data_IF_679957929623
#
_entry.id   IF_679957929623
#
_cell.length_a   1.000
_cell.length_b   1.000
_cell.length_c   1.000
_cell.angle_alpha   90.00
_cell.angle_beta   90.00
_cell.angle_gamma   90.00
#
_symmetry.space_group_name_H-M   'P 1'
#
loop_
_entity.id
_entity.type
_entity.pdbx_description
1 polymer ?
#
# COMPACT_ATOMS: atom_id res chain seq x y z
N UNK A 1 12.88 -18.83 4.54
CA UNK A 1 11.61 -20.20 4.15
C UNK A 1 10.48 -20.06 3.31
N UNK A 2 10.23 -20.53 2.95
CA UNK A 2 9.35 -20.41 1.57
C UNK A 2 8.12 -22.04 0.71
N UNK A 3 7.69 -21.56 0.16
CA UNK A 3 7.41 -22.95 -0.66
C UNK A 3 8.00 -22.59 -2.12
N UNK A 4 8.75 -23.77 -2.54
CA UNK A 4 9.22 -24.12 -3.73
C UNK A 4 8.16 -24.99 -4.61
N UNK A 5 7.72 -24.10 -6.09
CA UNK A 5 6.71 -24.52 -6.95
C UNK A 5 7.85 -24.97 -8.34
N UNK A 6 7.11 -25.64 -8.44
CA UNK A 6 8.34 -26.47 -9.78
C UNK A 6 7.10 -27.10 -10.79
N UNK A 7 7.72 -26.36 -12.13
CA UNK A 7 7.05 -26.58 -13.65
C UNK A 7 8.22 -26.50 -14.36
N UNK A 8 7.71 -27.97 -15.74
CA UNK A 8 8.09 -27.88 -17.00
C UNK A 8 7.52 -27.23 -17.90
N UNK A 9 8.11 -26.64 -18.83
CA UNK A 9 8.15 -26.16 -19.96
C UNK A 9 8.37 -26.94 -20.95
N UNK A 10 7.78 -27.22 -22.14
CA UNK A 10 8.35 -27.97 -23.17
C UNK A 10 9.40 -27.24 -24.26
N UNK A 11 8.57 -26.10 -24.24
CA UNK A 11 9.35 -25.13 -25.32
C UNK A 11 9.69 -24.09 -24.87
N UNK A 12 10.38 -22.49 -24.71
CA UNK A 12 10.59 -21.19 -24.56
C UNK A 12 8.97 -20.84 -24.87
N UNK A 13 8.87 -19.67 -23.43
CA UNK A 13 7.49 -19.35 -23.55
C UNK A 13 7.92 -17.60 -22.95
N UNK A 14 7.24 -16.30 -23.26
CA UNK A 14 7.52 -15.48 -23.07
C UNK A 14 7.76 -15.06 -21.63
N UNK A 15 5.74 -15.33 -21.32
CA UNK A 15 5.63 -14.63 -20.41
C UNK A 15 5.18 -15.73 -19.54
N UNK A 16 5.01 -16.01 -18.37
CA UNK A 16 5.25 -17.06 -17.45
C UNK A 16 4.44 -16.11 -16.32
N UNK A 17 2.92 -16.74 -15.56
CA UNK A 17 3.07 -15.97 -14.20
C UNK A 17 2.50 -17.25 -13.14
N UNK A 18 2.91 -17.32 -11.82
CA UNK A 18 2.65 -18.09 -10.99
C UNK A 18 1.51 -17.15 -9.81
N UNK A 19 -0.10 -17.76 -10.20
CA UNK A 19 -0.75 -17.27 -9.28
C UNK A 19 -1.05 -17.59 -7.94
N UNK A 20 -1.27 -17.40 -6.98
CA UNK A 20 -1.32 -18.37 -5.72
C UNK A 20 -2.74 -17.64 -4.96
N UNK A 21 -3.86 -18.72 -4.90
CA UNK A 21 -5.44 -18.50 -4.01
C UNK A 21 -5.20 -19.11 -3.26
N UNK A 22 -6.31 -18.15 -2.31
CA UNK A 22 -6.68 -19.53 -1.23
C UNK A 22 -8.12 -20.36 -1.55
N UNK A 23 -8.49 -21.18 -1.30
CA UNK A 23 -9.82 -21.95 -0.86
C UNK A 23 -11.28 -20.93 -1.30
N UNK A 24 -10.76 -19.90 -1.36
CA UNK A 24 -11.86 -19.06 -1.50
C UNK A 24 -11.79 -18.13 -2.71
N UNK A 25 -10.63 -18.06 -3.18
CA UNK A 25 -10.62 -17.37 -4.77
C UNK A 25 -9.77 -15.58 -4.35
N UNK A 26 -9.80 -16.03 -3.13
CA UNK A 26 -8.87 -15.00 -2.63
C UNK A 26 -7.40 -14.40 -3.00
N UNK A 27 -6.89 -13.61 -3.87
CA UNK A 27 -5.81 -13.64 -4.63
C UNK A 27 -5.08 -13.26 -3.45
N UNK A 28 -3.57 -13.84 -2.95
CA UNK A 28 -2.43 -13.90 -2.17
C UNK A 28 -1.38 -12.80 -2.78
N UNK A 29 -1.30 -13.87 -3.58
CA UNK A 29 0.56 -13.59 -4.63
C UNK A 29 0.43 -13.68 -6.01
N UNK A 30 0.73 -12.73 -6.82
CA UNK A 30 1.58 -12.72 -8.32
C UNK A 30 2.31 -13.29 -8.34
N UNK A 31 3.57 -14.12 -8.72
CA UNK A 31 5.06 -14.34 -9.18
C UNK A 31 4.99 -14.57 -10.85
N UNK A 32 5.98 -13.93 -10.81
CA UNK A 32 6.87 -13.72 -12.57
C UNK A 32 7.40 -15.55 -12.26
N UNK A 33 7.18 -16.17 -13.47
CA UNK A 33 7.96 -17.46 -13.36
C UNK A 33 8.82 -17.11 -14.65
N UNK A 34 9.90 -18.36 -14.67
CA UNK A 34 11.22 -18.19 -15.83
C UNK A 34 10.33 -18.84 -17.16
N UNK A 35 11.02 -18.87 -18.28
CA UNK A 35 10.16 -19.21 -19.37
C UNK A 35 10.80 -20.10 -20.25
N UNK A 36 12.05 -20.32 -19.84
CA UNK A 36 12.74 -21.06 -20.13
C UNK A 36 12.15 -22.35 -20.61
N UNK A 37 12.91 -23.48 -21.42
CA UNK A 37 12.11 -24.58 -21.51
C UNK A 37 13.36 -25.71 -20.47
N UNK A 38 12.80 -26.67 -20.49
CA UNK A 38 12.78 -27.87 -19.30
C UNK A 38 12.33 -27.23 -18.05
N UNK A 39 13.05 -27.80 -16.72
CA UNK A 39 12.43 -27.14 -15.16
C UNK A 39 12.55 -26.25 -14.67
N UNK A 40 11.81 -25.85 -14.48
CA UNK A 40 11.99 -24.34 -13.45
C UNK A 40 11.50 -24.08 -12.25
N UNK A 41 11.94 -23.59 -11.15
CA UNK A 41 11.35 -23.03 -10.05
C UNK A 41 11.28 -21.77 -9.69
N UNK A 42 10.29 -21.75 -8.60
CA UNK A 42 9.68 -20.03 -8.60
C UNK A 42 9.72 -20.68 -7.09
N UNK A 43 10.12 -19.24 -5.80
CA UNK A 43 9.66 -19.78 -4.82
C UNK A 43 9.15 -18.61 -4.02
N UNK A 44 7.29 -18.89 -3.42
CA UNK A 44 6.55 -17.91 -2.86
C UNK A 44 7.34 -17.76 -1.29
N UNK A 45 7.73 -17.08 -0.83
CA UNK A 45 7.99 -16.62 0.59
C UNK A 45 7.09 -16.65 1.64
N UNK A 46 5.84 -17.19 1.45
CA UNK A 46 4.27 -17.64 1.90
C UNK A 46 3.83 -15.84 2.32
N UNK A 47 3.97 -14.93 2.06
CA UNK A 47 3.31 -13.65 2.34
C UNK A 47 2.58 -13.46 1.07
N UNK A 48 1.50 -12.60 1.68
CA UNK A 48 0.37 -12.11 0.74
C UNK A 48 1.04 -10.80 0.05
N UNK A 49 0.80 -9.80 -1.02
CA UNK A 49 0.92 -9.23 -1.73
C UNK A 49 -0.41 -8.21 -1.93
N UNK A 50 -0.99 -7.14 -1.41
CA UNK A 50 -1.75 -6.05 -2.15
C UNK A 50 -1.37 -5.39 -2.50
N UNK A 51 -2.40 -4.34 -4.04
CA UNK A 51 -1.35 -3.22 -4.68
C UNK A 51 -2.31 -2.11 -3.78
N UNK A 52 -1.50 -1.44 -4.22
CA UNK A 52 -2.27 -0.07 -2.85
C UNK A 52 -3.12 0.86 -4.01
N UNK A 53 -3.63 2.07 -4.02
CA UNK A 53 -4.97 2.48 -4.74
C UNK A 53 -3.42 3.27 -6.13
N UNK A 54 -2.73 3.33 -6.47
CA UNK A 54 -2.41 3.19 -7.76
C UNK A 54 -1.67 2.15 -8.29
N UNK A 55 -2.09 1.13 -8.09
CA UNK A 55 -1.59 0.02 -8.80
C UNK A 55 -0.19 -0.77 -8.29
N UNK A 56 0.71 -0.10 -7.20
CA UNK A 56 1.94 0.08 -6.58
C UNK A 56 1.93 -1.50 -5.89
N UNK A 57 2.72 -2.41 -5.74
CA UNK A 57 2.47 -3.72 -5.23
C UNK A 57 3.55 -3.50 -3.60
N UNK A 58 2.58 -3.72 -2.77
CA UNK A 58 2.71 -3.15 -1.29
C UNK A 58 3.75 -4.14 -0.83
N UNK A 59 4.73 -3.92 -0.20
CA UNK A 59 5.75 -4.88 0.61
C UNK A 59 6.61 -4.61 1.68
N UNK A 60 6.61 -5.43 2.60
CA UNK A 60 6.42 -6.98 2.61
C UNK A 60 4.61 -6.98 3.45
N UNK A 61 4.14 -7.78 2.57
CA UNK A 61 2.80 -7.68 3.59
C UNK A 61 2.75 -8.89 4.38
N UNK A 62 1.93 -9.42 5.35
CA UNK A 62 1.52 -10.25 6.39
C UNK A 62 1.83 -11.61 5.61
N UNK A 63 2.78 -12.84 6.47
CA UNK A 63 2.79 -14.44 5.87
C UNK A 63 0.84 -14.23 5.78
N UNK A 64 0.97 -15.60 4.96
CA UNK A 64 0.27 -16.45 4.90
C UNK A 64 -0.63 -17.10 6.22
N UNK A 65 -1.83 -17.62 6.60
CA UNK A 65 -2.24 -19.25 7.04
C UNK A 65 -1.47 -19.96 7.01
N UNK A 66 -1.08 -20.95 7.48
CA UNK A 66 -1.16 -22.38 7.67
C UNK A 66 -2.62 -22.98 6.81
N UNK A 67 -2.41 -23.66 5.97
CA UNK A 67 -3.31 -24.18 5.45
C UNK A 67 -3.21 -24.42 3.50
N UNK A 68 -4.38 -24.98 3.08
CA UNK A 68 -3.84 -25.37 1.53
C UNK A 68 -4.52 -24.00 0.69
N UNK A 69 -3.40 -23.96 -0.59
CA UNK A 69 -3.90 -22.80 -1.36
C UNK A 69 -3.54 -23.17 -2.74
N UNK A 70 -4.29 -22.88 -3.73
CA UNK A 70 -4.24 -23.20 -5.00
C UNK A 70 -3.13 -22.47 -5.73
N UNK A 71 -2.53 -23.05 -6.72
CA UNK A 71 -1.28 -22.12 -7.63
C UNK A 71 -1.68 -22.27 -8.62
N UNK A 72 -1.68 -21.59 -9.75
CA UNK A 72 -2.41 -21.48 -11.04
C UNK A 72 -1.05 -21.12 -11.84
N UNK A 73 -0.64 -21.84 -12.25
CA UNK A 73 0.52 -21.09 -13.53
C UNK A 73 -0.01 -21.14 -14.95
N UNK A 74 0.24 -19.82 -15.40
CA UNK A 74 -0.28 -19.50 -16.74
C UNK A 74 1.33 -18.90 -17.28
N UNK A 75 1.64 -20.08 -18.59
CA UNK A 75 2.52 -20.13 -19.42
C UNK A 75 1.94 -19.94 -20.86
N UNK A 76 2.13 -19.23 -21.74
CA UNK A 76 1.49 -18.88 -22.78
C UNK A 76 0.10 -18.75 -23.46
N UNK A 77 -0.62 -20.02 -23.94
CA UNK A 77 -1.92 -20.46 -24.08
C UNK A 77 -2.35 -21.56 -23.01
N UNK A 78 -1.66 -21.92 -21.88
CA UNK A 78 -1.54 -23.39 -21.14
C UNK A 78 -1.71 -22.78 -19.75
N UNK A 79 -2.91 -22.86 -18.87
CA UNK A 79 -2.73 -22.77 -18.09
C UNK A 79 -2.87 -24.46 -16.87
N UNK A 80 -2.55 -24.43 -15.77
CA UNK A 80 -1.97 -25.52 -15.00
C UNK A 80 -2.21 -24.95 -13.73
N UNK A 81 -3.36 -25.89 -12.96
CA UNK A 81 -3.34 -25.89 -11.37
C UNK A 81 -2.81 -26.83 -10.71
N UNK A 82 -2.30 -26.69 -9.18
CA UNK A 82 -2.20 -27.37 -8.46
C UNK A 82 -2.02 -27.41 -7.23
N UNK A 83 -2.03 -27.74 -5.97
CA UNK A 83 -2.56 -27.59 -4.24
C UNK A 83 -1.08 -27.11 -3.92
N UNK A 84 -1.10 -26.48 -2.82
CA UNK A 84 0.48 -26.27 -2.01
C UNK A 84 -0.37 -26.15 -0.41
N UNK A 85 -0.09 -26.90 0.04
CA UNK A 85 0.27 -27.07 1.53
C UNK A 85 0.76 -26.19 2.43
N UNK A 86 0.65 -25.39 3.70
CA UNK A 86 1.31 -24.90 4.17
C UNK A 86 1.03 -24.84 5.57
N UNK A 87 1.82 -25.79 6.36
CA UNK A 87 2.19 -26.00 7.51
C UNK A 87 2.99 -25.06 8.53
N UNK A 88 2.44 -25.38 9.87
CA UNK A 88 2.56 -24.57 10.65
C UNK A 88 4.00 -25.52 11.56
N UNK A 89 5.17 -24.62 12.23
CA UNK A 89 6.00 -25.45 12.31
C UNK A 89 5.26 -26.32 13.34
N UNK A 90 5.96 -28.17 13.95
CA UNK A 90 5.29 -28.60 15.04
C UNK A 90 5.72 -28.44 16.30
N UNK A 91 6.67 -27.14 16.07
CA UNK A 91 7.08 -26.78 17.61
C UNK A 91 6.56 -25.78 18.04
N UNK A 92 5.67 -24.96 17.21
CA UNK A 92 5.00 -24.24 17.71
C UNK A 92 3.51 -24.90 18.16
N UNK A 93 2.95 -23.97 18.97
CA UNK A 93 1.59 -24.63 20.14
C UNK A 93 1.10 -23.67 20.10
N UNK A 94 -0.40 -23.26 19.05
CA UNK A 94 -0.91 -21.56 19.00
C UNK A 94 -2.09 -22.71 18.47
N UNK A 95 -3.22 -22.16 18.89
CA UNK A 95 -4.75 -22.18 18.94
C UNK A 95 -5.06 -21.27 17.51
N UNK A 96 -6.28 -22.44 16.54
CA UNK A 96 -6.88 -21.61 15.08
C UNK A 96 -7.02 -20.28 15.79
N UNK A 97 -8.00 -19.99 16.52
CA UNK A 97 -8.57 -18.76 16.84
C UNK A 97 -7.45 -17.48 16.74
N UNK A 98 -6.23 -17.90 17.44
CA UNK A 98 -5.00 -16.92 17.92
C UNK A 98 -4.35 -16.37 16.90
N UNK A 99 -4.26 -17.46 15.98
CA UNK A 99 -3.56 -17.29 14.30
C UNK A 99 -4.55 -16.32 13.33
N UNK A 100 -5.89 -16.58 13.71
CA UNK A 100 -6.41 -15.93 12.54
C UNK A 100 -6.70 -14.41 13.14
N UNK A 101 -6.88 -14.29 14.80
CA UNK A 101 -6.98 -12.55 15.07
C UNK A 101 -5.42 -12.13 15.41
N UNK A 102 -4.78 -12.76 14.75
CA UNK A 102 -3.69 -12.52 14.13
C UNK A 102 -3.15 -11.72 13.04
N UNK A 103 -3.45 -12.89 12.11
CA UNK A 103 -4.10 -12.46 10.57
C UNK A 103 -4.78 -11.48 10.22
N UNK A 104 -5.87 -11.29 11.00
CA UNK A 104 -7.02 -10.51 10.69
C UNK A 104 -6.07 -8.59 11.46
N UNK A 105 -5.70 -9.34 12.09
CA UNK A 105 -4.35 -7.35 12.78
C UNK A 105 -3.67 -7.32 11.98
N UNK A 106 -2.64 -8.20 11.31
CA UNK A 106 -1.67 -8.06 10.65
C UNK A 106 -2.16 -7.41 9.07
N UNK A 107 -2.94 -7.74 8.70
CA UNK A 107 -3.77 -7.10 7.33
C UNK A 107 -4.53 -5.88 7.86
N UNK A 108 -4.68 -5.70 8.83
CA UNK A 108 -5.69 -4.41 9.18
C UNK A 108 -4.54 -3.33 9.23
N UNK A 109 -3.69 -3.91 10.13
CA UNK A 109 -2.37 -2.90 10.10
C UNK A 109 -1.73 -2.44 8.54
N UNK A 110 -1.35 -3.74 7.76
CA UNK A 110 -0.68 -3.50 6.19
C UNK A 110 -1.63 -2.57 5.38
N UNK A 111 -3.00 -2.79 5.21
CA UNK A 111 -3.76 -1.88 4.65
C UNK A 111 -4.17 -0.42 4.93
N UNK A 112 -3.72 -0.32 6.29
CA UNK A 112 -3.13 1.00 6.93
C UNK A 112 -2.23 1.74 6.41
N UNK A 113 -1.06 0.76 6.14
CA UNK A 113 0.33 1.31 5.90
C UNK A 113 0.25 2.16 4.51
N UNK A 114 -0.80 1.06 3.37
CA UNK A 114 -0.69 1.57 2.17
C UNK A 114 -1.32 3.27 2.09
N UNK A 115 -2.18 3.49 2.58
CA UNK A 115 -3.03 4.33 3.05
C UNK A 115 -2.41 5.75 3.14
N UNK A 116 -1.19 5.42 4.44
CA UNK A 116 -0.46 6.37 5.34
C UNK A 116 1.02 6.50 4.45
N UNK A 117 1.22 5.84 3.32
CA UNK A 117 2.82 5.31 2.24
C UNK A 117 2.28 6.81 1.50
N UNK A 118 0.73 6.23 0.91
CA UNK A 118 0.33 7.39 -0.17
C UNK A 118 -0.05 8.45 0.19
N UNK A 119 -0.41 8.68 1.81
CA UNK A 119 -0.84 10.30 2.23
C UNK A 119 0.69 10.80 2.32
N UNK A 120 1.56 10.36 2.84
CA UNK A 120 2.76 11.13 3.03
C UNK A 120 3.41 10.81 1.04
N UNK A 121 3.62 10.43 0.45
CA UNK A 121 3.68 10.32 -0.99
C UNK A 121 3.08 12.01 -1.38
N UNK A 122 2.01 11.68 -1.76
CA UNK A 122 1.05 13.04 -2.05
C UNK A 122 1.14 14.12 -1.19
N UNK A 123 1.49 14.23 0.27
CA UNK A 123 1.87 15.44 1.07
C UNK A 123 3.45 16.03 0.25
N UNK A 124 4.27 15.46 0.38
CA UNK A 124 5.38 15.58 -0.14
C UNK A 124 5.47 16.24 -1.61
N UNK A 125 4.91 15.45 -2.59
CA UNK A 125 4.83 15.87 -3.81
C UNK A 125 3.96 17.39 -3.93
N UNK A 126 2.98 17.43 -3.43
CA UNK A 126 2.04 18.73 -3.10
C UNK A 126 2.90 19.72 -2.26
N UNK A 127 4.07 19.61 -1.49
CA UNK A 127 4.94 19.98 -0.55
C UNK A 127 5.85 21.05 -2.25
N UNK A 128 6.99 20.19 -2.76
CA UNK A 128 7.46 20.21 -3.59
C UNK A 128 6.88 21.45 -4.66
N UNK A 129 5.90 20.93 -5.15
CA UNK A 129 4.75 21.71 -6.06
C UNK A 129 4.58 22.96 -5.47
N UNK A 130 4.05 23.31 -4.19
CA UNK A 130 3.73 24.39 -3.84
C UNK A 130 5.28 25.61 -3.71
N UNK A 131 6.59 25.02 -2.91
CA UNK A 131 7.57 25.71 -3.19
C UNK A 131 8.12 26.19 -4.16
N UNK A 132 7.97 25.41 -5.53
CA UNK A 132 8.52 25.80 -7.05
C UNK A 132 7.22 26.87 -6.95
N UNK A 133 6.36 26.98 -7.08
CA UNK A 133 5.30 27.91 -7.44
C UNK A 133 5.17 29.13 -6.51
N UNK A 134 5.70 28.84 -5.42
CA UNK A 134 6.26 30.50 -4.75
C UNK A 134 7.39 30.79 -5.22
N UNK A 135 8.78 30.01 -5.44
CA UNK A 135 9.79 30.71 -5.86
C UNK A 135 9.94 31.38 -7.27
N UNK A 136 9.02 30.55 -8.29
CA UNK A 136 8.31 31.24 -9.74
C UNK A 136 8.06 32.46 -9.09
N UNK A 137 6.94 32.14 -8.77
CA UNK A 137 5.99 33.72 -7.98
C UNK A 137 7.17 34.90 -7.93
N UNK A 138 7.95 34.66 -6.67
CA UNK A 138 8.91 35.96 -6.25
C UNK A 138 9.82 36.00 -7.41
N UNK A 139 10.11 35.31 -8.03
CA UNK A 139 10.73 35.94 -9.04
C UNK A 139 9.61 36.38 -10.35
N UNK A 140 8.41 36.48 -11.23
CA UNK A 140 8.00 36.85 -11.86
C UNK A 140 7.22 38.22 -11.31
N UNK A 141 6.55 37.98 -10.12
CA UNK A 141 6.03 39.08 -9.73
C UNK A 141 5.80 39.08 -7.90
N UNK A 142 7.25 39.78 -7.67
CA UNK A 142 7.32 39.56 -6.16
C UNK A 142 6.31 40.75 -5.34
N UNK A 143 5.40 41.47 -5.58
CA UNK A 143 4.40 42.39 -5.61
C UNK A 143 3.54 41.33 -4.56
N UNK A 144 3.11 40.30 -5.11
CA UNK A 144 1.49 39.54 -5.35
C UNK A 144 1.65 38.81 -3.99
N UNK A 145 1.39 39.67 -3.20
CA UNK A 145 1.27 39.00 -1.26
C UNK A 145 0.21 38.38 -1.20
N UNK A 146 -0.75 38.58 -2.20
CA UNK A 146 -2.31 37.63 -1.94
C UNK A 146 -1.98 36.45 -2.01
N UNK A 147 -1.04 35.73 -3.72
CA UNK A 147 -0.60 34.55 -4.01
C UNK A 147 0.33 34.08 -2.69
N UNK A 148 1.33 34.75 -2.35
CA UNK A 148 2.47 34.54 -1.55
C UNK A 148 2.18 33.86 -0.55
N UNK A 149 0.89 34.49 0.21
CA UNK A 149 0.42 34.37 1.70
C UNK A 149 -0.77 33.19 1.43
N UNK A 150 -1.26 32.97 0.47
CA UNK A 150 -1.99 31.33 0.02
C UNK A 150 -1.01 30.45 -0.20
N UNK A 151 0.14 30.57 -1.14
CA UNK A 151 0.70 29.68 -0.85
C UNK A 151 1.54 29.18 0.26
N UNK A 152 1.79 30.21 1.37
CA UNK A 152 2.14 29.74 2.37
C UNK A 152 1.14 29.06 3.18
N UNK A 153 0.13 29.50 3.28
CA UNK A 153 -1.27 28.92 4.37
C UNK A 153 -1.16 27.66 3.70
N UNK A 154 -0.62 27.37 2.53
CA UNK A 154 -1.71 25.98 2.28
C UNK A 154 -0.51 24.63 2.26
N UNK A 155 0.90 25.53 2.26
CA UNK A 155 2.11 24.55 2.64
C UNK A 155 2.14 24.61 4.04
N UNK A 156 1.35 25.52 5.08
CA UNK A 156 1.25 25.35 6.40
C UNK A 156 0.25 24.37 6.99
N UNK A 157 -0.87 24.08 5.76
CA UNK A 157 -1.87 22.87 6.08
C UNK A 157 -1.51 22.02 5.46
N UNK A 158 -0.96 21.16 4.41
CA UNK A 158 0.13 20.39 4.48
C UNK A 158 0.83 19.99 5.87
N UNK A 159 2.11 20.81 5.92
CA UNK A 159 2.64 20.55 7.39
C UNK A 159 1.89 20.01 8.69
N UNK A 160 0.70 20.55 8.62
CA UNK A 160 -0.29 20.35 9.71
C UNK A 160 -0.55 18.83 9.91
N UNK A 161 -1.78 18.26 8.28
CA UNK A 161 -2.00 17.25 8.25
C UNK A 161 -1.25 16.14 7.91
N UNK A 162 0.42 16.35 7.58
CA UNK A 162 1.48 15.08 7.85
C UNK A 162 1.64 15.23 9.55
N UNK A 163 1.56 15.94 10.44
CA UNK A 163 2.00 16.24 11.65
C UNK A 163 0.68 15.25 12.53
N UNK A 164 -0.33 15.02 12.19
CA UNK A 164 -1.65 14.70 12.35
C UNK A 164 -1.53 13.19 11.81
N UNK A 165 -1.11 13.11 10.74
CA UNK A 165 -1.15 11.54 9.88
C UNK A 165 0.04 10.68 10.94
N UNK A 166 1.05 11.28 11.04
CA UNK A 166 2.64 10.66 11.69
C UNK A 166 1.95 10.63 13.21
N UNK A 167 1.20 11.49 13.98
CA UNK A 167 0.78 11.09 15.35
C UNK A 167 -0.21 9.56 15.67
N UNK A 168 -1.65 9.18 14.25
CA UNK A 168 -2.63 8.59 14.30
C UNK A 168 -1.93 7.28 13.16
N UNK A 169 -1.35 7.33 12.80
CA UNK A 169 -0.39 6.05 12.07
C UNK A 169 0.31 4.78 12.84
N UNK A 170 -0.08 4.71 14.09
CA UNK A 170 0.54 4.08 15.10
C UNK A 170 0.28 2.48 14.72
N UNK A 171 -1.17 2.42 14.51
CA UNK A 171 -1.50 1.10 13.51
C UNK A 171 -0.91 0.67 12.64
N UNK A 172 -0.67 1.58 11.79
CA UNK A 172 -0.42 1.16 10.10
C UNK A 172 1.51 0.60 10.34
N UNK A 173 1.82 0.20 11.57
CA UNK A 173 3.46 0.52 11.69
C UNK A 173 3.68 -1.16 12.72
N UNK A 174 1.88 -2.20 12.81
CA UNK A 174 2.44 -3.14 13.70
C UNK A 174 2.55 -4.70 13.24
N UNK A 175 2.72 -4.88 11.63
CA UNK A 175 2.79 -5.84 11.31
C UNK A 175 4.32 -6.89 11.82
N UNK A 176 5.01 -6.21 11.80
CA UNK A 176 6.46 -6.73 12.02
C UNK A 176 6.06 -7.33 13.70
N UNK A 177 5.66 -6.19 14.53
CA UNK A 177 5.64 -6.50 15.80
C UNK A 177 4.69 -7.53 16.12
N UNK A 178 3.49 -7.72 15.60
CA UNK A 178 2.84 -8.98 15.73
C UNK A 178 3.40 -10.17 15.02
N UNK A 179 3.78 -10.00 14.13
CA UNK A 179 4.52 -11.34 13.64
C UNK A 179 5.37 -12.34 14.38
N UNK A 180 6.61 -10.93 14.98
CA UNK A 180 7.56 -11.50 15.97
C UNK A 180 7.17 -12.37 17.19
N UNK A 181 6.29 -12.35 17.49
CA UNK A 181 5.96 -12.98 18.84
C UNK A 181 4.57 -13.79 18.52
N UNK A 182 4.94 -15.16 19.00
CA UNK A 182 4.25 -16.67 19.23
C UNK A 182 2.85 -15.92 20.12
N UNK A 183 1.99 -15.60 20.27
CA UNK A 183 0.97 -15.34 21.10
C UNK A 183 -0.26 -14.41 20.41
N UNK A 184 -1.50 -13.99 21.02
CA UNK A 184 -2.54 -12.75 20.59
C UNK A 184 -1.76 -11.70 20.41
N UNK A 185 -2.46 -10.56 19.48
CA UNK A 185 -2.35 -9.41 19.57
C UNK A 185 -2.45 -8.97 20.64
N UNK A 186 -1.64 -7.99 21.27
CA UNK A 186 -2.04 -7.07 22.69
C UNK A 186 -3.16 -6.25 22.57
N UNK A 187 -4.16 -6.09 23.60
CA UNK A 187 -5.07 -4.95 23.49
C UNK A 187 -4.52 -3.48 22.94
N UNK A 188 -3.71 -3.19 23.50
CA UNK A 188 -2.77 -1.96 23.24
C UNK A 188 -2.79 -1.82 21.30
N UNK A 189 -1.88 -3.42 21.14
CA UNK A 189 -1.99 -3.05 19.47
C UNK A 189 -3.07 -3.18 18.85
N UNK A 190 -4.21 -3.73 19.20
CA UNK A 190 -5.88 -3.82 18.48
C UNK A 190 -6.43 -2.13 18.34
N UNK A 191 -5.83 -1.46 19.78
CA UNK A 191 -6.52 -0.38 19.86
C UNK A 191 -5.63 0.91 19.26
N UNK A 192 -4.20 0.69 18.99
CA UNK A 192 -3.60 1.45 18.27
C UNK A 192 -4.48 1.46 16.30
N UNK A 193 -4.82 0.02 16.27
CA UNK A 193 -5.05 -0.63 14.70
C UNK A 193 -6.95 0.30 14.75
N UNK A 194 -7.37 0.02 15.48
CA UNK A 194 -8.67 0.54 15.96
C UNK A 194 -8.58 2.64 15.68
N UNK A 195 -8.07 2.92 16.54
CA UNK A 195 -7.56 4.52 15.99
C UNK A 195 -7.20 4.90 15.27
N UNK A 196 -6.33 4.39 14.45
CA UNK A 196 -5.76 4.65 13.48
C UNK A 196 -6.91 4.59 12.22
N UNK A 197 -7.77 3.65 12.37
CA UNK A 197 -8.77 3.76 10.95
C UNK A 197 -9.73 4.18 11.41
N UNK A 198 -10.14 5.28 12.50
CA UNK A 198 -10.92 5.81 13.24
C UNK A 198 -11.09 7.31 12.26
N UNK A 199 -9.04 7.88 12.94
CA UNK A 199 -8.80 8.99 12.58
C UNK A 199 -8.52 9.39 11.35
N UNK A 200 -7.55 8.31 10.68
CA UNK A 200 -6.90 8.42 9.41
C UNK A 200 -8.13 9.05 8.15
N UNK A 201 -9.06 8.43 8.13
CA UNK A 201 -9.78 9.16 7.03
C UNK A 201 -10.43 10.74 6.85
N UNK A 202 -10.67 10.87 7.71
CA UNK A 202 -10.86 12.35 8.46
C UNK A 202 -9.78 13.29 7.39
N UNK A 203 -8.34 13.18 8.03
CA UNK A 203 -7.11 13.67 7.34
C UNK A 203 -6.99 13.26 5.93
N UNK A 204 -7.33 12.18 5.39
CA UNK A 204 -7.29 11.87 3.64
C UNK A 204 -8.05 12.68 3.23
N UNK A 205 -9.50 12.86 3.88
CA UNK A 205 -10.59 13.85 3.23
C UNK A 205 -9.74 15.62 2.88
N UNK A 206 -9.29 15.73 4.18
CA UNK A 206 -8.19 17.47 4.05
C UNK A 206 -7.73 17.50 3.21
N UNK A 207 -6.90 16.27 3.27
CA UNK A 207 -5.88 15.98 1.57
C UNK A 207 -6.44 15.85 0.78
N UNK A 208 -7.85 15.16 -0.06
CA UNK A 208 -8.21 15.14 -0.94
C UNK A 208 -8.92 16.71 -1.32
N UNK A 209 -9.49 17.36 -0.53
CA UNK A 209 -9.73 18.74 -0.30
C UNK A 209 -8.65 19.68 -1.17
N UNK A 210 -7.46 19.38 -0.36
CA UNK A 210 -6.29 20.05 -1.18
C UNK A 210 -5.76 20.33 -2.65
N UNK A 211 -5.84 18.49 -2.82
CA UNK A 211 -5.45 18.19 -3.72
C UNK A 211 -6.38 18.49 -5.05
N UNK A 212 -7.97 18.12 -4.89
CA UNK A 212 -8.84 18.20 -6.18
C UNK A 212 -9.46 19.31 -6.21
N UNK A 213 -9.28 20.56 -5.07
CA UNK A 213 -9.94 21.78 -5.07
C UNK A 213 -8.98 22.87 -4.95
N UNK A 214 -8.28 23.22 -3.57
CA UNK A 214 -7.70 23.89 -3.32
C UNK A 214 -6.66 24.65 -4.07
N UNK A 215 -5.52 23.26 -4.68
CA UNK A 215 -4.60 24.00 -5.14
C UNK A 215 -4.77 23.79 -6.66
N UNK A 216 -5.50 23.25 -7.18
CA UNK A 216 -6.10 23.91 -8.82
C UNK A 216 -6.65 24.35 -8.80
N UNK A 217 -7.93 25.17 -7.44
CA UNK A 217 -8.24 26.68 -7.89
C UNK A 217 -6.71 27.76 -8.04
N UNK A 218 -5.85 27.88 -6.62
CA UNK A 218 -4.56 28.17 -6.72
C UNK A 218 -3.81 28.20 -8.19
N UNK A 219 -3.42 27.19 -8.61
CA UNK A 219 -2.90 27.28 -10.11
C UNK A 219 -4.01 27.77 -11.49
N UNK A 220 -5.24 28.17 -11.51
CA UNK A 220 -5.89 28.65 -12.21
C UNK A 220 -5.43 30.23 -12.23
N UNK A 221 -5.38 30.75 -10.95
CA UNK A 221 -4.59 31.83 -10.72
C UNK A 221 -3.18 32.15 -11.13
N UNK A 222 -2.52 31.81 -10.42
CA UNK A 222 -1.20 31.84 -10.88
C UNK A 222 -0.93 31.72 -12.84
N UNK A 223 -1.81 30.89 -13.26
CA UNK A 223 -2.14 31.07 -15.01
C UNK A 223 -2.68 31.98 -15.49
N UNK A 224 -3.25 32.82 -15.01
CA UNK A 224 -3.82 33.99 -15.13
C UNK A 224 -2.38 35.18 -14.98
N UNK A 225 -1.46 34.72 -13.94
CA UNK A 225 -0.43 35.48 -14.20
C UNK A 225 0.39 35.16 -14.86
N UNK A 226 0.20 34.10 -16.49
CA UNK A 226 0.99 33.78 -16.38
C UNK A 226 2.70 32.39 -16.22
N UNK A 227 2.16 32.23 -14.65
CA UNK A 227 3.02 31.36 -13.86
C UNK A 227 2.33 29.68 -14.22
N UNK A 228 2.93 28.58 -14.57
CA UNK A 228 2.32 26.83 -15.04
C UNK A 228 2.96 25.87 -14.19
N UNK A 229 2.51 26.27 -12.68
CA UNK A 229 3.25 24.47 -12.24
C UNK A 229 2.26 23.21 -12.52
N UNK A 230 2.99 22.34 -12.11
CA UNK A 230 2.29 20.91 -12.28
C UNK A 230 1.25 20.38 -11.82
N UNK A 231 -0.27 19.99 -11.98
CA UNK A 231 -1.31 20.25 -10.96
C UNK A 231 -1.09 18.47 -10.35
N UNK A 232 -0.35 17.41 -10.41
CA UNK A 232 -0.77 15.87 -9.44
C UNK A 232 -1.64 15.18 -9.80
N UNK A 233 -2.09 14.40 -8.85
CA UNK A 233 -3.29 13.59 -8.86
C UNK A 233 -3.84 12.96 -7.39
N UNK A 234 -5.22 12.83 -7.75
CA UNK A 234 -5.92 12.08 -6.23
C UNK A 234 -5.66 11.15 -5.90
N UNK A 235 -6.23 10.65 -4.73
CA UNK A 235 -5.75 9.62 -3.79
C UNK A 235 -6.97 8.64 -3.67
N UNK A 236 -6.96 7.35 -3.56
CA UNK A 236 -8.48 6.77 -3.70
C UNK A 236 -8.12 6.14 -2.80
N UNK A 237 -9.38 5.99 -1.80
CA UNK A 237 -9.73 5.23 -0.65
C UNK A 237 -9.87 3.76 -0.57
N UNK A 238 -9.16 2.73 0.21
CA UNK A 238 -9.43 1.20 0.37
C UNK A 238 -10.71 0.93 0.68
N UNK A 239 -11.26 -0.28 0.22
CA UNK A 239 -12.61 -0.81 0.95
C UNK A 239 -12.61 -1.59 1.87
N UNK A 240 -12.79 -1.39 3.25
CA UNK A 240 -12.72 -2.41 4.41
C UNK A 240 -13.68 -3.38 4.17
N UNK A 241 -13.13 -4.81 3.98
CA UNK A 241 -14.06 -6.19 3.71
C UNK A 241 -14.30 -6.17 5.25
N UNK A 242 -15.95 -6.69 5.62
CA UNK A 242 -16.61 -7.31 6.52
C UNK A 242 -15.93 -8.12 6.77
#
# INVERSE_FOLDING_TARGET
MGARIRYHLAEDTDEVSVSITDLRGQSLRELEGTGNVGLNEVIWDLRLQEEDSNGDLMNPGPRALPGTYLVQLEAGNSVLEGELSVHLDPRVTISPTVLMARQDAMISSYRLSGVVSEANSALGLLETQLEDALSLLGEANPESDDLVNEIERLLNDLRLIRSEVEAVASGANLVGQIEGVTGPPTADQLRQIEDSWQEIPALIDRLNILITTEVPALYARLDDEGIRPDPGSAIEMPRRRR
#
